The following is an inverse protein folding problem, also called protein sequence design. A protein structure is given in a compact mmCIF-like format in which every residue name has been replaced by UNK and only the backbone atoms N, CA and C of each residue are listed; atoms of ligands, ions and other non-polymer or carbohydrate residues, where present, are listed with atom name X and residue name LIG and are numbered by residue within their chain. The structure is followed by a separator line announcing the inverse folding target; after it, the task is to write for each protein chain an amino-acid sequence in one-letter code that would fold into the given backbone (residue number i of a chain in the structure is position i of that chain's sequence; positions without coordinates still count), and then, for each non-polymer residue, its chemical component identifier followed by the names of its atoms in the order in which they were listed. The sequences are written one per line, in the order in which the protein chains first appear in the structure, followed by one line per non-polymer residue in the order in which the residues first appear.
data_IF_583633632408
#
_entry.id   IF_583633632408
#
_cell.length_a   1.000
_cell.length_b   1.000
_cell.length_c   1.000
_cell.angle_alpha   90.00
_cell.angle_beta   90.00
_cell.angle_gamma   90.00
#
_symmetry.space_group_name_H-M   'P 1'
#
loop_
_entity.id
_entity.type
_entity.pdbx_description
1 polymer ?
#
# COMPACT_ATOMS: atom_id res chain seq x y z
N UNK A 1 -14.79 -16.65 3.19
CA UNK A 1 -15.82 -15.58 3.42
C UNK A 1 -16.93 -15.97 4.32
N UNK A 2 -17.15 -17.29 4.45
CA UNK A 2 -17.80 -17.64 5.46
C UNK A 2 -17.71 -17.43 7.30
N UNK A 3 -17.02 -16.62 7.65
CA UNK A 3 -16.66 -16.30 8.74
C UNK A 3 -17.27 -15.18 9.06
N UNK A 4 -17.97 -13.81 8.55
CA UNK A 4 -18.21 -12.85 7.94
C UNK A 4 -19.70 -13.03 8.83
N UNK A 5 -20.62 -14.34 8.70
CA UNK A 5 -21.72 -14.35 8.88
C UNK A 5 -21.93 -14.49 10.14
N UNK A 6 -21.16 -15.13 10.85
CA UNK A 6 -21.08 -15.43 12.29
C UNK A 6 -20.72 -14.70 13.24
N UNK A 7 -20.61 -13.10 12.73
CA UNK A 7 -20.42 -11.97 13.37
C UNK A 7 -21.33 -11.09 14.00
N UNK A 8 -21.64 -10.70 15.24
CA UNK A 8 -22.82 -10.23 15.64
C UNK A 8 -23.24 -8.68 14.84
N UNK A 9 -24.30 -7.94 14.74
CA UNK A 9 -24.56 -7.15 13.80
C UNK A 9 -23.78 -6.03 14.25
N UNK A 10 -23.29 -5.62 15.47
CA UNK A 10 -22.23 -4.41 15.95
C UNK A 10 -21.38 -4.41 15.70
N UNK A 11 -20.25 -6.03 15.28
CA UNK A 11 -18.78 -6.40 15.45
C UNK A 11 -18.30 -6.11 13.89
N UNK A 12 -20.17 -6.31 12.70
CA UNK A 12 -19.92 -6.20 11.42
C UNK A 12 -19.71 -4.59 11.10
N UNK A 13 -20.21 -3.52 12.12
CA UNK A 13 -20.07 -2.64 11.86
C UNK A 13 -18.38 -1.74 11.57
N UNK A 14 -17.79 -2.47 12.65
CA UNK A 14 -16.85 -1.91 13.24
C UNK A 14 -15.95 -2.65 12.23
N UNK A 15 -16.03 -3.67 11.76
CA UNK A 15 -15.31 -4.12 10.57
C UNK A 15 -14.98 -3.86 9.58
N UNK A 16 -16.26 -3.45 8.34
CA UNK A 16 -16.65 -2.61 7.75
C UNK A 16 -15.96 -1.47 7.67
N UNK A 17 -15.70 -0.12 9.06
CA UNK A 17 -15.18 0.76 8.86
C UNK A 17 -14.16 0.72 8.97
N UNK A 18 -12.97 -0.27 9.58
CA UNK A 18 -11.47 -1.09 9.57
C UNK A 18 -11.26 -1.33 8.30
N UNK A 19 -11.88 -2.12 7.67
CA UNK A 19 -12.26 -2.50 6.36
C UNK A 19 -11.71 -0.98 5.23
N UNK A 20 -12.57 -0.22 5.51
CA UNK A 20 -13.08 0.91 4.76
C UNK A 20 -11.56 2.33 4.94
N UNK A 21 -11.09 1.91 5.95
CA UNK A 21 -9.61 3.42 6.96
C UNK A 21 -8.81 2.02 6.62
N UNK A 22 -8.64 0.70 6.34
CA UNK A 22 -7.26 0.10 6.20
C UNK A 22 -6.99 0.42 4.39
N UNK A 23 -8.14 0.35 3.65
CA UNK A 23 -8.03 0.41 2.46
C UNK A 23 -7.55 1.83 1.86
N UNK A 24 -8.12 2.89 2.45
CA UNK A 24 -7.27 4.03 2.59
C UNK A 24 -6.03 4.44 2.41
N UNK A 25 -5.51 3.79 3.52
CA UNK A 25 -4.22 3.53 4.13
C UNK A 25 -3.69 2.73 3.51
N UNK A 26 -3.70 1.92 2.72
CA UNK A 26 -3.21 1.31 1.54
C UNK A 26 -2.66 1.85 0.44
N UNK A 27 -4.27 2.59 -0.06
CA UNK A 27 -4.14 3.29 -1.33
C UNK A 27 -2.66 4.34 -1.04
N UNK A 28 -2.96 5.43 0.23
CA UNK A 28 -2.18 6.06 0.58
C UNK A 28 -0.48 5.74 -0.03
N UNK A 29 -0.54 4.67 0.86
CA UNK A 29 0.97 4.01 1.10
C UNK A 29 1.64 3.78 -0.65
N UNK A 30 0.56 2.72 -1.10
CA UNK A 30 1.06 2.51 -2.34
C UNK A 30 1.13 3.62 -3.54
N UNK A 31 0.68 4.55 -3.41
CA UNK A 31 0.85 5.82 -4.25
C UNK A 31 2.06 6.51 -3.38
N UNK A 32 2.53 6.56 -2.64
CA UNK A 32 4.28 7.25 -1.87
C UNK A 32 4.94 5.92 -2.27
N UNK A 33 4.83 4.98 -2.28
CA UNK A 33 5.49 3.88 -2.71
C UNK A 33 5.75 4.18 -4.32
N UNK A 34 4.94 3.97 -5.29
CA UNK A 34 4.64 4.28 -6.65
C UNK A 34 5.73 5.23 -6.82
N UNK A 35 5.57 6.34 -6.28
CA UNK A 35 6.21 8.18 -6.20
C UNK A 35 7.60 8.05 -6.19
N UNK A 36 7.70 7.40 -5.19
CA UNK A 36 9.32 7.40 -5.26
C UNK A 36 9.83 6.27 -5.50
N UNK A 37 9.77 5.35 -5.69
CA UNK A 37 9.53 4.03 -6.38
C UNK A 37 10.31 4.81 -8.05
N UNK A 38 9.07 5.22 -8.57
CA UNK A 38 9.54 5.83 -10.07
C UNK A 38 10.42 6.79 -10.09
N UNK A 39 10.47 8.03 -9.26
CA UNK A 39 11.99 8.80 -8.50
C UNK A 39 13.08 8.10 -8.50
N UNK A 40 13.08 6.76 -7.99
CA UNK A 40 14.45 6.10 -7.68
C UNK A 40 14.20 5.09 -9.33
N UNK A 41 13.37 4.95 -9.90
CA UNK A 41 13.69 4.29 -10.91
C UNK A 41 14.87 5.26 -11.98
N UNK A 42 14.32 6.25 -12.08
CA UNK A 42 14.69 7.52 -13.15
C UNK A 42 15.88 7.92 -12.65
N UNK A 43 16.60 7.71 -11.38
CA UNK A 43 17.44 8.26 -10.54
C UNK A 43 18.52 7.20 -11.15
N UNK A 44 17.89 5.66 -9.98
CA UNK A 44 19.57 4.46 -10.37
C UNK A 44 19.52 3.89 -11.11
N UNK A 45 18.44 2.79 -11.69
CA UNK A 45 18.22 2.47 -12.63
C UNK A 45 18.37 3.03 -14.24
N UNK A 46 17.56 3.44 -14.99
CA UNK A 46 16.87 4.16 -16.19
C UNK A 46 17.69 5.60 -16.30
N UNK A 47 18.96 5.83 -16.37
CA UNK A 47 19.95 6.88 -16.03
C UNK A 47 19.55 7.85 -17.25
N UNK A 48 19.51 6.98 -18.46
CA UNK A 48 19.33 7.67 -19.53
C UNK A 48 17.97 8.50 -19.53
N UNK A 49 17.02 8.10 -19.02
CA UNK A 49 15.43 8.43 -18.96
C UNK A 49 15.66 10.19 -18.94
N UNK A 50 14.62 10.98 -19.57
CA UNK A 50 15.14 12.44 -18.99
C UNK A 50 14.48 12.86 -17.31
N UNK A 51 15.71 13.71 -16.88
CA UNK A 51 15.67 14.36 -16.17
C UNK A 51 16.23 15.63 -15.94
N UNK A 52 15.39 16.36 -15.35
CA UNK A 52 15.39 18.26 -15.63
C UNK A 52 16.80 18.25 -14.53
N UNK A 53 17.16 17.82 -13.12
CA UNK A 53 18.37 17.46 -12.50
C UNK A 53 19.59 17.77 -13.04
N UNK A 54 19.71 16.39 -14.32
CA UNK A 54 20.73 16.05 -14.36
C UNK A 54 21.20 16.30 -16.15
N UNK A 55 19.67 16.83 -16.66
CA UNK A 55 19.85 16.90 -18.38
C UNK A 55 19.54 18.16 -18.81
N UNK A 56 19.91 18.44 -19.92
CA UNK A 56 20.02 19.58 -21.04
C UNK A 56 18.95 18.99 -22.40
N UNK A 57 17.59 19.81 -22.20
CA UNK A 57 17.38 19.60 -23.83
C UNK A 57 17.99 20.27 -24.26
N UNK A 58 18.52 19.29 -25.65
CA UNK A 58 19.08 19.55 -26.85
C UNK A 58 18.04 19.83 -28.15
N UNK A 59 17.25 19.16 -28.01
CA UNK A 59 15.91 18.72 -29.31
C UNK A 59 14.65 19.30 -28.77
N UNK A 60 13.84 20.02 -29.14
CA UNK A 60 12.55 19.78 -28.76
C UNK A 60 11.32 20.75 -29.93
N UNK A 61 10.59 20.55 -29.86
CA UNK A 61 9.45 20.79 -30.76
C UNK A 61 8.99 22.12 -30.16
N UNK A 62 9.27 22.75 -30.83
CA UNK A 62 8.90 24.39 -30.40
C UNK A 62 7.35 24.85 -30.10
N UNK A 63 6.70 23.85 -30.61
CA UNK A 63 5.15 24.28 -30.89
C UNK A 63 4.78 23.40 -29.63
N UNK A 64 4.91 22.08 -29.50
CA UNK A 64 3.96 21.17 -28.73
C UNK A 64 4.91 20.92 -27.16
N UNK A 65 6.05 21.60 -27.35
CA UNK A 65 7.38 21.15 -26.23
C UNK A 65 7.87 19.96 -26.05
N UNK A 66 7.26 19.02 -26.70
CA UNK A 66 7.96 17.47 -26.61
C UNK A 66 9.43 17.54 -26.86
N UNK A 67 10.16 16.83 -25.91
CA UNK A 67 11.78 16.79 -26.07
C UNK A 67 12.29 15.39 -26.64
N UNK A 68 13.24 15.36 -27.87
CA UNK A 68 13.12 14.85 -28.98
C UNK A 68 14.63 14.48 -28.45
N UNK A 69 15.75 15.02 -27.93
CA UNK A 69 16.48 14.89 -27.25
C UNK A 69 17.06 15.59 -26.15
N UNK A 70 18.24 14.84 -25.40
CA UNK A 70 18.46 15.26 -24.26
C UNK A 70 20.21 14.86 -24.14
N UNK A 71 21.13 15.93 -23.29
CA UNK A 71 22.46 15.86 -22.93
C UNK A 71 22.23 15.59 -21.70
N UNK A 72 23.58 14.55 -21.25
CA UNK A 72 24.47 14.82 -19.59
C UNK A 72 25.32 15.59 -19.47
N UNK A 73 25.82 15.81 -18.22
CA UNK A 73 27.25 16.67 -18.07
C UNK A 73 28.10 16.40 -18.55
N UNK A 74 28.45 14.95 -19.13
CA UNK A 74 29.20 14.34 -19.77
C UNK A 74 29.66 14.49 -21.03
N UNK A 75 28.92 14.87 -22.12
CA UNK A 75 28.41 15.19 -23.30
C UNK A 75 27.77 14.25 -23.64
N UNK A 76 27.04 13.48 -23.31
CA UNK A 76 26.22 12.36 -23.76
C UNK A 76 24.55 12.57 -24.36
N UNK A 77 24.43 12.37 -25.61
CA UNK A 77 22.63 12.87 -25.89
C UNK A 77 21.57 11.18 -26.13
N UNK A 78 20.74 11.46 -25.10
CA UNK A 78 19.97 10.41 -25.71
C UNK A 78 18.79 10.89 -26.15
N UNK A 79 17.85 9.81 -26.31
CA UNK A 79 16.49 10.07 -27.48
C UNK A 79 15.72 9.06 -27.17
N UNK A 80 14.27 9.25 -27.60
CA UNK A 80 13.25 8.33 -26.81
C UNK A 80 13.58 7.14 -27.57
N UNK A 81 14.64 6.75 -28.65
CA UNK A 81 14.43 5.41 -28.86
C UNK A 81 15.63 4.71 -28.22
N UNK A 82 16.18 5.67 -27.29
CA UNK A 82 17.28 4.64 -26.38
C UNK A 82 16.81 3.72 -25.43
N UNK A 83 17.35 2.24 -25.37
CA UNK A 83 16.88 1.19 -25.16
C UNK A 83 16.21 1.34 -23.48
N UNK A 84 17.33 2.31 -22.73
CA UNK A 84 16.86 2.72 -21.69
C UNK A 84 15.37 3.72 -21.43
N UNK A 85 15.37 4.08 -22.17
CA UNK A 85 14.28 4.66 -21.89
C UNK A 85 13.19 3.99 -22.91
N UNK A 86 13.20 3.52 -23.65
CA UNK A 86 11.81 2.26 -23.85
C UNK A 86 11.59 1.68 -23.15
N UNK A 87 12.60 1.22 -22.21
CA UNK A 87 12.14 -0.01 -20.68
C UNK A 87 11.25 0.81 -19.95
N UNK A 88 11.70 2.18 -19.69
CA UNK A 88 10.92 2.75 -18.41
C UNK A 88 9.81 2.53 -17.80
N UNK A 89 9.10 2.71 -19.19
CA UNK A 89 7.45 2.40 -19.07
C UNK A 89 7.43 0.82 -18.57
N UNK A 90 8.21 0.23 -18.63
CA UNK A 90 7.81 -1.60 -18.22
C UNK A 90 8.27 -1.60 -16.76
N UNK A 91 9.77 -0.85 -16.47
CA UNK A 91 9.86 -0.93 -14.78
C UNK A 91 8.86 -0.52 -14.49
N UNK A 92 8.60 1.26 -14.36
CA UNK A 92 7.15 1.48 -13.93
C UNK A 92 5.91 0.31 -14.04
N UNK A 93 5.63 -0.36 -14.47
CA UNK A 93 4.99 -1.80 -14.77
C UNK A 93 5.08 -2.40 -14.09
N UNK A 94 6.46 -2.93 -13.35
CA UNK A 94 6.76 -3.98 -12.83
C UNK A 94 6.42 -3.22 -11.58
N UNK A 95 7.00 -2.26 -11.32
CA UNK A 95 7.20 -1.69 -9.69
C UNK A 95 5.43 -1.80 -9.58
N UNK A 96 4.52 -1.31 -10.04
CA UNK A 96 3.37 -1.21 -10.36
C UNK A 96 2.30 -2.17 -9.58
N UNK A 97 3.08 -3.71 -10.35
CA UNK A 97 2.50 -4.90 -10.28
C UNK A 97 2.94 -5.26 -9.06
N UNK A 98 4.09 -5.38 -9.07
CA UNK A 98 4.57 -5.45 -7.47
C UNK A 98 4.19 -4.81 -6.18
N UNK A 99 3.79 -3.66 -6.14
CA UNK A 99 2.89 -3.03 -5.38
C UNK A 99 1.77 -3.35 -4.82
N UNK A 100 1.27 -3.26 -6.43
CA UNK A 100 -0.24 -4.16 -6.09
C UNK A 100 -0.31 -5.50 -5.43
N UNK A 101 0.54 -6.29 -5.41
CA UNK A 101 0.57 -7.67 -5.28
C UNK A 101 0.91 -7.50 -4.03
N UNK A 102 1.91 -6.49 -3.42
CA UNK A 102 2.14 -6.43 -1.52
C UNK A 102 0.94 -6.07 -1.07
N UNK A 103 0.48 -4.90 -2.14
CA UNK A 103 -0.73 -4.45 -1.15
C UNK A 103 -2.18 -5.06 -0.94
N UNK A 104 -2.43 -5.79 -2.20
CA UNK A 104 -3.76 -6.76 -1.69
C UNK A 104 -3.22 -7.88 -0.68
N UNK A 105 -2.23 -8.37 -0.76
CA UNK A 105 -1.23 -8.90 0.28
C UNK A 105 -1.99 -8.38 1.64
N UNK A 106 -1.08 -7.37 1.97
CA UNK A 106 -1.19 -6.93 3.62
C UNK A 106 -2.33 -6.66 3.49
N UNK A 107 -2.76 -6.06 2.90
CA UNK A 107 -4.57 -6.04 3.16
C UNK A 107 -5.34 -7.07 3.78
N UNK A 108 -4.84 -8.30 2.71
CA UNK A 108 -6.09 -9.83 3.40
C UNK A 108 -5.53 -10.05 4.19
N UNK A 109 -4.26 -10.18 4.72
CA UNK A 109 -3.98 -10.60 6.05
C UNK A 109 -4.23 -9.57 7.09
N UNK A 110 -3.87 -8.75 6.88
CA UNK A 110 -4.87 -7.38 8.67
C UNK A 110 -5.82 -7.65 8.52
N UNK A 111 -6.82 -7.70 7.46
CA UNK A 111 -8.01 -7.76 7.06
C UNK A 111 -8.86 -9.26 8.20
N UNK A 112 -8.39 -10.37 7.74
CA UNK A 112 -8.04 -11.54 8.60
C UNK A 112 -7.60 -11.78 10.16
N UNK A 113 -6.71 -11.26 10.11
CA UNK A 113 -5.77 -10.46 11.43
C UNK A 113 -6.81 -10.10 12.71
N UNK A 114 -7.78 -8.70 11.79
CA UNK A 114 -8.42 -7.94 12.91
C UNK A 114 -9.86 -8.89 12.56
N UNK A 115 -10.27 -9.99 11.90
CA UNK A 115 -11.56 -10.54 12.21
C UNK A 115 -11.09 -11.46 13.39
N UNK A 116 -9.69 -12.16 13.31
CA UNK A 116 -9.70 -13.40 14.43
C UNK A 116 -9.70 -12.62 15.42
N UNK A 117 -9.15 -11.21 16.01
CA UNK A 117 -9.01 -10.50 17.35
C UNK A 117 -10.65 -10.35 17.64
N UNK A 118 -11.14 -9.84 16.49
CA UNK A 118 -12.86 -9.91 16.93
C UNK A 118 -13.56 -11.04 17.53
N UNK A 119 -13.05 -12.65 17.18
CA UNK A 119 -13.51 -13.45 17.36
C UNK A 119 -13.24 -14.04 18.48
N UNK A 120 -12.34 -13.65 19.19
CA UNK A 120 -11.53 -13.72 20.78
C UNK A 120 -11.55 -12.84 21.69
N UNK A 121 -11.97 -11.80 21.28
CA UNK A 121 -12.29 -10.60 21.93
C UNK A 121 -13.52 -11.07 22.55
N UNK A 122 -14.52 -11.91 21.47
CA UNK A 122 -16.60 -12.03 21.65
C UNK A 122 -16.27 -13.36 22.18
N UNK A 123 -14.92 -14.51 22.21
CA UNK A 123 -15.12 -15.39 22.70
C UNK A 123 -14.62 -15.37 24.78
N UNK A 124 -13.80 -14.34 24.58
CA UNK A 124 -13.48 -13.94 26.38
C UNK A 124 -14.52 -12.94 26.81
N UNK A 125 -15.31 -12.35 26.39
CA UNK A 125 -16.57 -11.43 27.30
C UNK A 125 -17.60 -12.34 27.57
N UNK A 126 -18.05 -13.69 26.90
CA UNK A 126 -18.92 -14.88 26.97
C UNK A 126 -18.40 -15.79 28.06
N UNK A 127 -16.95 -15.87 28.84
CA UNK A 127 -17.02 -16.55 29.56
C UNK A 127 -17.26 -15.92 30.72
N UNK A 128 -18.37 -17.06 31.49
CA UNK A 128 -19.20 -16.10 32.74
C UNK A 128 -17.70 -15.79 34.10
N UNK A 129 -18.48 -14.90 34.09
CA UNK A 129 -17.34 -14.17 35.22
C UNK A 129 -17.50 -15.38 36.08
N UNK A 130 -16.31 -15.59 36.90
CA UNK A 130 -16.03 -16.60 38.65
C UNK A 130 -17.28 -15.65 39.39
N UNK A 131 -18.55 -16.27 39.48
CA UNK A 131 -19.14 -15.73 40.31
C UNK A 131 -18.52 -15.56 41.61
N UNK A 132 -18.61 -14.13 42.41
CA UNK A 132 -18.25 -14.00 43.91
C UNK A 132 -19.07 -15.11 44.47
N UNK A 133 -18.64 -15.55 45.10
CA UNK A 133 -19.56 -16.85 46.07
C UNK A 133 -19.46 -15.68 47.37
N UNK A 134 -20.19 -15.36 47.78
CA UNK A 134 -20.40 -14.38 48.93
C UNK A 134 -20.13 -15.56 50.07
N UNK A 135 -19.45 -15.97 51.00
CA UNK A 135 -19.72 -16.48 52.26
C UNK A 135 -20.74 -16.93 52.59
N UNK A 136 -21.45 -18.23 53.21
CA UNK A 136 -22.58 -18.27 53.60
C UNK A 136 -22.72 -17.28 54.76
N UNK A 137 -23.76 -16.73 55.02
CA UNK A 137 -23.66 -15.73 56.12
C UNK A 137 -24.46 -16.86 57.06
N UNK A 138 -23.36 -17.43 58.10
CA UNK A 138 -23.94 -18.66 59.38
C UNK A 138 -25.04 -17.67 60.05
N UNK A 139 -26.03 -18.05 60.46
CA UNK A 139 -26.73 -16.84 61.59
C UNK A 139 -25.97 -17.21 62.70
N UNK A 140 -25.80 -15.82 63.60
CA UNK A 140 -25.45 -15.98 64.94
C UNK A 140 -26.95 -16.41 65.43
N UNK A 141 -26.15 -16.92 66.78
CA UNK A 141 -27.03 -17.46 67.74
C UNK A 141 -27.43 -16.71 68.91
#
# INVERSE_FOLDING_TARGET
MEMETTLSPRDRQKFRHFKTIAAYVMVMLALLILWTGTDFLKEAVFKHYFNPSRHMVVDQDPVTGEIYAWKDVLGNVYTPDDPQVRMFPFGVTLLTLVVGLVGVGAYNILCQHFLMVLILQGQLTSLPSPRHNSPPMYPSY
#
